data_IF_853351894767
#
_entry.id   IF_853351894767
#
_cell.length_a   1.000
_cell.length_b   1.000
_cell.length_c   1.000
_cell.angle_alpha   90.00
_cell.angle_beta   90.00
_cell.angle_gamma   90.00
#
_symmetry.space_group_name_H-M   'P 1'
#
loop_
_entity.id
_entity.type
_entity.pdbx_description
1 polymer ?
#
# COMPACT_ATOMS: atom_id res chain seq x y z
N UNK A 1 -17.98 4.88 20.52
CA UNK A 1 -17.26 5.03 19.18
C UNK A 1 -17.53 6.58 18.67
N UNK A 2 -16.65 7.29 18.89
CA UNK A 2 -16.78 8.97 18.48
C UNK A 2 -15.85 8.87 17.12
N UNK A 3 -17.34 9.53 16.23
CA UNK A 3 -17.44 9.45 14.68
C UNK A 3 -16.29 10.58 14.48
N UNK A 4 -15.55 10.25 13.33
CA UNK A 4 -14.30 11.41 12.79
C UNK A 4 -14.95 12.28 12.62
N UNK A 5 -14.67 13.41 12.78
CA UNK A 5 -15.29 14.67 12.40
C UNK A 5 -15.23 15.53 10.95
N UNK A 6 -15.92 15.48 10.02
CA UNK A 6 -15.79 15.90 8.67
C UNK A 6 -15.58 16.87 8.34
N UNK A 7 -14.63 17.75 7.82
CA UNK A 7 -13.83 18.91 7.94
C UNK A 7 -13.70 18.96 6.01
N UNK A 8 -14.18 20.45 5.55
CA UNK A 8 -14.01 20.77 4.05
C UNK A 8 -13.05 21.15 4.26
N UNK A 9 -12.27 20.85 2.63
CA UNK A 9 -11.58 21.47 2.42
C UNK A 9 -11.36 21.80 0.83
N UNK A 10 -11.07 23.26 0.66
CA UNK A 10 -10.87 23.39 -0.99
C UNK A 10 -9.69 23.09 -1.68
N UNK A 11 -10.48 22.40 -2.76
CA UNK A 11 -8.94 21.71 -3.52
C UNK A 11 -8.87 22.99 -4.96
N UNK A 12 -7.99 22.81 -5.60
CA UNK A 12 -7.66 23.83 -7.30
C UNK A 12 -7.77 22.34 -7.95
N UNK A 13 -8.74 22.67 -8.64
CA UNK A 13 -8.73 21.47 -9.84
C UNK A 13 -8.80 22.13 -11.38
N UNK A 14 -8.33 21.64 -12.40
CA UNK A 14 -8.34 22.57 -13.72
C UNK A 14 -9.78 22.00 -14.11
N UNK A 15 -10.08 22.76 -16.09
CA UNK A 15 -11.63 22.87 -15.42
C UNK A 15 -11.16 21.15 -16.51
N UNK A 16 -10.41 21.07 -17.32
CA UNK A 16 -10.04 19.53 -18.35
C UNK A 16 -10.70 18.23 -17.17
N UNK A 17 -9.69 18.50 -16.01
CA UNK A 17 -10.07 17.20 -15.22
C UNK A 17 -11.69 17.09 -14.85
N UNK A 18 -11.88 18.42 -14.24
CA UNK A 18 -13.25 18.71 -13.43
C UNK A 18 -14.38 18.51 -14.48
N UNK A 19 -14.64 18.20 -15.55
CA UNK A 19 -15.17 17.66 -16.84
C UNK A 19 -15.19 16.56 -16.87
N UNK A 20 -13.60 15.84 -16.73
CA UNK A 20 -13.56 13.89 -16.64
C UNK A 20 -13.84 13.46 -15.64
N UNK A 21 -13.55 14.43 -14.43
CA UNK A 21 -14.14 13.64 -13.30
C UNK A 21 -16.14 13.63 -13.33
N UNK A 22 -16.62 15.05 -13.94
CA UNK A 22 -18.22 14.77 -14.01
C UNK A 22 -18.89 13.86 -14.99
N UNK A 23 -18.12 13.47 -16.57
CA UNK A 23 -18.53 12.34 -17.14
C UNK A 23 -18.34 10.97 -16.56
N UNK A 24 -17.19 10.70 -15.57
CA UNK A 24 -16.80 9.30 -15.07
C UNK A 24 -17.65 9.46 -13.83
N UNK A 25 -18.39 10.15 -13.26
CA UNK A 25 -19.23 10.21 -11.91
C UNK A 25 -20.55 9.74 -12.53
N UNK A 26 -21.11 10.40 -13.92
CA UNK A 26 -22.28 10.30 -14.34
C UNK A 26 -21.89 8.58 -15.03
N UNK A 27 -21.35 7.83 -15.41
CA UNK A 27 -21.01 6.68 -15.87
C UNK A 27 -21.10 5.46 -15.32
N UNK A 28 -20.44 6.15 -13.55
CA UNK A 28 -20.60 5.48 -12.72
C UNK A 28 -21.89 5.20 -11.58
N UNK A 29 -22.97 5.96 -11.89
CA UNK A 29 -23.73 6.64 -10.98
C UNK A 29 -23.63 6.76 -9.27
N UNK A 30 -22.36 7.72 -9.43
CA UNK A 30 -21.58 8.39 -8.00
C UNK A 30 -21.71 10.57 -8.02
N UNK A 31 -21.53 10.50 -7.14
CA UNK A 31 -21.39 12.16 -6.91
C UNK A 31 -19.85 12.17 -7.66
N UNK A 32 -20.02 13.52 -7.69
CA UNK A 32 -18.08 14.17 -8.36
C UNK A 32 -17.32 14.12 -7.13
N UNK A 33 -18.03 14.11 -5.91
CA UNK A 33 -17.47 14.20 -4.53
C UNK A 33 -17.48 13.27 -3.99
N UNK A 34 -18.22 12.49 -4.39
CA UNK A 34 -17.68 11.07 -3.77
C UNK A 34 -16.57 10.07 -4.38
N UNK A 35 -16.49 10.63 -5.79
CA UNK A 35 -15.15 10.25 -6.66
C UNK A 35 -13.73 10.84 -6.29
N UNK A 36 -13.48 12.21 -5.79
CA UNK A 36 -12.62 13.06 -5.37
C UNK A 36 -12.34 12.32 -4.10
N UNK A 37 -13.03 12.28 -2.74
CA UNK A 37 -12.61 11.21 -1.79
C UNK A 37 -12.36 9.89 -1.93
N UNK A 38 -13.08 9.22 -2.85
CA UNK A 38 -12.46 7.63 -3.33
C UNK A 38 -10.72 7.92 -4.01
N UNK A 39 -10.87 8.31 -4.41
CA UNK A 39 -9.00 9.19 -5.38
C UNK A 39 -8.51 9.47 -4.55
N UNK A 40 -8.41 10.13 -3.76
CA UNK A 40 -8.26 10.93 -2.03
C UNK A 40 -7.54 9.45 -1.71
N UNK A 41 -8.56 8.90 -0.71
CA UNK A 41 -7.73 7.50 -0.22
C UNK A 41 -7.38 6.55 -0.76
N UNK A 42 -7.84 6.12 -1.84
CA UNK A 42 -6.86 4.96 -3.03
C UNK A 42 -5.57 5.90 -3.12
N UNK A 43 -5.29 7.04 -3.31
CA UNK A 43 -4.03 7.76 -3.19
C UNK A 43 -3.19 7.42 -1.62
N UNK A 44 -3.55 7.65 -1.50
CA UNK A 44 -2.97 7.54 0.74
C UNK A 44 -2.72 6.73 0.83
N UNK A 45 -3.53 5.20 0.39
CA UNK A 45 -3.01 3.91 1.27
C UNK A 45 -2.24 3.08 0.11
N UNK A 46 -1.97 3.57 -1.30
CA UNK A 46 -1.14 2.82 -2.14
C UNK A 46 0.50 3.60 -1.75
N UNK A 47 0.29 4.79 -1.38
CA UNK A 47 1.39 5.95 -1.02
C UNK A 47 1.75 5.13 0.64
N UNK A 48 1.13 4.89 1.57
CA UNK A 48 1.27 4.79 2.91
C UNK A 48 2.10 2.89 2.77
N UNK A 49 0.95 2.00 1.75
CA UNK A 49 1.62 0.70 1.79
C UNK A 49 2.98 0.67 1.06
N UNK A 50 3.30 2.08 -0.27
CA UNK A 50 4.63 1.90 -0.44
C UNK A 50 5.79 2.19 0.10
N UNK A 51 5.77 3.49 1.03
CA UNK A 51 6.66 3.59 2.22
C UNK A 51 6.51 2.38 3.66
N UNK A 52 5.95 1.81 3.82
CA UNK A 52 6.13 1.12 4.60
C UNK A 52 6.98 -0.08 4.05
N UNK A 53 6.51 -0.78 2.84
CA UNK A 53 7.48 -1.55 2.04
C UNK A 53 8.96 -0.72 2.17
N UNK A 54 8.92 0.01 1.98
CA UNK A 54 10.52 0.62 1.81
C UNK A 54 10.69 1.21 2.92
N UNK A 55 10.40 1.33 4.36
CA UNK A 55 10.97 1.44 5.69
C UNK A 55 11.19 -0.23 5.79
N UNK A 56 10.42 -1.52 5.28
CA UNK A 56 10.82 -2.10 5.62
C UNK A 56 12.27 -3.00 5.34
N UNK A 57 12.36 -3.10 3.54
CA UNK A 57 13.53 -2.75 3.26
C UNK A 57 14.36 -2.02 3.82
N UNK A 58 14.58 -0.90 4.04
CA UNK A 58 15.66 0.14 4.99
C UNK A 58 16.02 -0.59 6.19
N UNK A 59 14.99 -1.14 7.21
CA UNK A 59 15.37 -1.63 8.09
C UNK A 59 16.04 -3.03 8.36
N UNK A 60 15.13 -4.03 7.29
CA UNK A 60 15.99 -5.43 7.05
C UNK A 60 17.28 -4.69 6.22
N UNK A 61 18.33 -4.48 5.69
CA UNK A 61 19.24 -3.87 5.27
C UNK A 61 20.34 -3.68 6.45
N UNK A 62 19.87 -2.17 7.24
CA UNK A 62 20.62 -2.24 8.47
C UNK A 62 20.75 -3.47 9.70
N UNK A 63 19.74 -4.26 9.90
CA UNK A 63 19.60 -5.38 10.46
C UNK A 63 20.85 -5.95 10.10
N UNK A 64 20.81 -6.20 8.71
CA UNK A 64 21.64 -7.20 7.76
C UNK A 64 23.18 -6.75 7.82
N UNK A 65 23.79 -5.26 7.98
CA UNK A 65 24.86 -4.87 8.08
C UNK A 65 25.19 -4.65 9.43
N UNK A 66 24.43 -4.79 10.95
CA UNK A 66 24.84 -5.79 12.12
C UNK A 66 24.75 -6.29 12.15
N UNK A 67 23.96 -7.50 11.96
CA UNK A 67 23.96 -8.79 12.51
C UNK A 67 24.62 -10.05 11.67
N UNK A 68 24.85 -9.63 10.35
CA UNK A 68 24.95 -10.37 8.88
C UNK A 68 24.42 -11.62 8.49
N UNK A 69 22.97 -11.51 9.61
CA UNK A 69 21.92 -12.84 9.23
C UNK A 69 20.84 -12.37 8.37
N UNK A 70 20.94 -13.42 7.12
CA UNK A 70 20.10 -13.84 6.81
C UNK A 70 19.78 -14.76 5.90
N UNK A 71 18.68 -14.47 4.83
CA UNK A 71 18.47 -16.20 4.20
C UNK A 71 19.07 -15.88 2.74
N UNK A 72 19.57 -17.33 2.61
CA UNK A 72 19.82 -17.52 0.86
C UNK A 72 18.18 -17.53 0.08
N UNK A 73 19.33 -17.24 -1.39
CA UNK A 73 17.75 -16.98 -2.21
C UNK A 73 17.20 -18.78 -2.20
N UNK A 74 17.79 -19.82 -1.93
CA UNK A 74 17.25 -20.72 -2.25
C UNK A 74 16.67 -21.46 -1.04
N UNK A 75 16.90 -20.75 0.43
CA UNK A 75 15.86 -20.78 0.98
C UNK A 75 14.68 -20.30 1.49
N UNK A 76 14.78 -18.91 1.11
CA UNK A 76 13.60 -17.96 0.81
C UNK A 76 12.75 -18.80 -0.15
N UNK A 77 13.15 -19.57 -1.56
CA UNK A 77 12.24 -19.58 -2.59
C UNK A 77 11.32 -21.16 -2.21
N UNK A 78 12.49 -21.50 -1.21
CA UNK A 78 11.23 -23.28 -0.86
C UNK A 78 10.70 -22.85 0.03
N UNK A 79 11.04 -21.86 1.21
CA UNK A 79 9.68 -21.54 2.12
C UNK A 79 8.44 -20.80 1.23
N UNK A 80 8.63 -19.88 -0.04
CA UNK A 80 7.30 -19.46 -0.30
C UNK A 80 6.81 -19.90 -1.43
N UNK A 81 7.94 -20.96 -2.04
CA UNK A 81 7.16 -22.41 -2.28
C UNK A 81 5.55 -23.10 -1.55
N UNK A 82 6.58 -23.34 -0.40
CA UNK A 82 5.29 -23.94 0.30
C UNK A 82 4.19 -23.37 1.17
N UNK A 83 4.27 -21.53 1.16
CA UNK A 83 3.27 -20.86 1.12
C UNK A 83 2.16 -21.12 0.13
N UNK A 84 2.60 -20.86 -1.31
CA UNK A 84 2.01 -21.20 -2.26
C UNK A 84 1.47 -22.26 -2.50
N UNK A 85 1.57 -23.33 -2.22
CA UNK A 85 1.12 -24.82 -1.96
C UNK A 85 0.10 -24.21 -0.41
N UNK A 86 0.01 -23.78 -0.51
CA UNK A 86 -0.96 -23.13 0.77
C UNK A 86 -0.99 -23.85 2.55
N UNK A 87 0.13 -24.11 2.13
CA UNK A 87 0.88 -24.91 3.38
C UNK A 87 1.03 -23.43 4.49
N UNK A 88 0.89 -23.52 5.77
CA UNK A 88 1.16 -22.78 6.70
C UNK A 88 2.36 -23.01 7.82
N UNK A 89 3.25 -22.57 7.05
CA UNK A 89 4.86 -22.64 7.58
C UNK A 89 5.08 -21.36 7.89
N UNK A 90 5.98 -21.80 9.36
CA UNK A 90 6.73 -20.52 9.42
C UNK A 90 8.18 -20.08 8.90
N UNK A 91 8.73 -19.14 8.99
CA UNK A 91 9.50 -18.12 8.20
C UNK A 91 11.06 -18.94 8.72
N UNK A 92 11.66 -19.44 7.77
CA UNK A 92 13.57 -20.01 8.09
C UNK A 92 13.73 -18.63 9.01
N UNK A 93 14.72 -19.25 9.65
CA UNK A 93 15.62 -18.78 11.29
C UNK A 93 16.57 -18.36 9.67
N UNK A 94 17.27 -16.85 10.16
CA UNK A 94 18.23 -16.19 9.13
C UNK A 94 19.74 -16.89 10.02
N UNK A 95 20.79 -16.89 9.29
CA UNK A 95 21.80 -17.24 9.45
C UNK A 95 23.15 -16.42 9.13
N UNK A 96 24.48 -16.29 9.34
CA UNK A 96 25.58 -15.65 9.08
C UNK A 96 26.24 -15.97 7.90
#
# INVERSE_FOLDING_TARGET
MSANPLQPTTIKIDLATKERMKRLAEARHRSPHWLILEAIRQYIDREEKREDFRQGGIKAWKEYQVTGLHLTLEEADAWLSRLEAGQDVDQPQCHA
#
